data_IF_173512024149
#
_entry.id   IF_173512024149
#
_cell.length_a   1.000
_cell.length_b   1.000
_cell.length_c   1.000
_cell.angle_alpha   90.00
_cell.angle_beta   90.00
_cell.angle_gamma   90.00
#
_symmetry.space_group_name_H-M   'P 1'
#
loop_
_entity.id
_entity.type
_entity.pdbx_description
1 polymer ?
#
# COMPACT_ATOMS: atom_id res chain seq x y z
N UNK A 1 -2.53 11.06 -14.53
CA UNK A 1 -3.15 11.00 -13.03
C UNK A 1 -2.59 9.17 -13.16
N UNK A 2 -1.80 8.85 -12.15
CA UNK A 2 -1.27 7.99 -11.75
C UNK A 2 -1.91 6.95 -11.20
N UNK A 3 -3.23 6.80 -10.94
CA UNK A 3 -3.96 6.01 -9.85
C UNK A 3 -4.86 5.30 -10.54
N UNK A 4 -4.13 4.35 -11.23
CA UNK A 4 -4.75 3.10 -11.91
C UNK A 4 -4.58 1.88 -11.75
N UNK A 5 -4.12 1.86 -10.31
CA UNK A 5 -3.86 0.42 -9.64
C UNK A 5 -5.05 0.25 -8.50
N UNK A 6 -5.46 -1.02 -8.25
CA UNK A 6 -6.21 -1.69 -8.22
C UNK A 6 -6.24 -3.15 -6.48
N UNK A 7 -6.72 -3.19 -5.62
CA UNK A 7 -6.72 -4.40 -4.88
C UNK A 7 -7.80 -5.51 -5.19
N UNK A 8 -7.31 -6.25 -5.59
CA UNK A 8 -8.54 -7.56 -5.93
C UNK A 8 -8.67 -8.28 -4.90
N UNK A 9 -9.90 -8.62 -4.80
CA UNK A 9 -10.22 -10.13 -3.95
C UNK A 9 -10.67 -11.03 -4.53
N UNK A 10 -10.16 -12.49 -4.58
CA UNK A 10 -10.55 -13.47 -5.41
C UNK A 10 -10.69 -14.51 -4.73
N UNK A 11 -11.88 -15.30 -5.11
CA UNK A 11 -12.80 -16.18 -4.36
C UNK A 11 -12.32 -17.62 -5.19
N UNK A 12 -11.36 -18.68 -4.77
CA UNK A 12 -11.18 -19.97 -5.51
C UNK A 12 -11.75 -20.65 -5.64
N UNK A 13 -13.00 -20.94 -4.75
CA UNK A 13 -14.32 -22.05 -5.24
C UNK A 13 -15.12 -21.21 -5.62
N UNK A 14 -15.46 -20.00 -5.96
CA UNK A 14 -16.69 -19.47 -6.73
C UNK A 14 -16.14 -18.88 -8.01
N UNK A 15 -14.59 -18.96 -8.36
CA UNK A 15 -13.58 -17.79 -9.36
C UNK A 15 -14.00 -16.73 -9.32
N UNK A 16 -14.98 -15.90 -8.25
CA UNK A 16 -15.69 -14.61 -8.22
C UNK A 16 -13.89 -13.55 -8.33
N UNK A 17 -14.29 -12.54 -8.92
CA UNK A 17 -12.94 -11.71 -8.78
C UNK A 17 -14.01 -10.27 -8.10
N UNK A 18 -13.46 -9.87 -6.82
CA UNK A 18 -14.34 -8.87 -6.51
C UNK A 18 -12.95 -7.35 -6.46
N UNK A 19 -13.12 -6.35 -6.76
CA UNK A 19 -12.44 -5.15 -6.69
C UNK A 19 -12.75 -4.62 -5.22
N UNK A 20 -11.70 -5.15 -4.21
CA UNK A 20 -11.68 -4.40 -3.02
C UNK A 20 -11.89 -2.97 -2.87
N UNK A 21 -10.75 -2.26 -3.47
CA UNK A 21 -10.07 -0.42 -3.92
C UNK A 21 -9.20 -0.72 -4.70
N UNK A 22 -9.75 0.85 -5.33
CA UNK A 22 -9.49 1.14 -7.00
C UNK A 22 -8.84 2.49 -6.99
N UNK A 23 -8.46 3.06 -7.56
CA UNK A 23 -7.87 4.60 -8.13
C UNK A 23 -6.76 4.71 -6.92
N UNK A 24 -5.86 3.17 -6.78
CA UNK A 24 -4.58 3.22 -6.23
C UNK A 24 -3.17 3.70 -7.13
N UNK A 25 -2.43 4.86 -6.00
CA UNK A 25 -1.04 5.44 -6.81
C UNK A 25 0.17 4.08 -6.52
N UNK A 26 0.05 2.91 -7.94
CA UNK A 26 0.93 2.12 -7.92
C UNK A 26 1.07 1.22 -6.78
N UNK A 27 0.40 0.13 -6.46
CA UNK A 27 -0.03 -0.80 -5.59
C UNK A 27 1.16 -1.60 -5.20
N UNK A 28 2.23 -1.42 -4.83
CA UNK A 28 2.96 -2.78 -5.33
C UNK A 28 3.42 -3.73 -4.14
N UNK A 29 3.20 -3.73 -2.86
CA UNK A 29 3.26 -4.69 -1.86
C UNK A 29 2.07 -4.25 -0.71
N UNK A 30 1.41 -5.70 -0.18
CA UNK A 30 0.67 -5.64 0.26
C UNK A 30 1.15 -7.04 1.74
N UNK A 31 0.19 -6.60 3.06
CA UNK A 31 0.55 -7.89 3.98
C UNK A 31 -0.81 -7.89 5.09
N UNK A 32 -1.31 -8.80 5.40
CA UNK A 32 -1.94 -9.25 6.44
C UNK A 32 -1.84 -8.87 7.76
N UNK A 33 -2.73 -8.57 8.81
CA UNK A 33 -2.62 -8.54 10.01
C UNK A 33 -2.59 -10.13 10.26
N UNK A 34 -1.92 -10.36 11.47
CA UNK A 34 -1.99 -11.82 11.79
C UNK A 34 -3.36 -12.96 12.01
N UNK A 35 -4.52 -11.49 12.74
CA UNK A 35 -6.03 -11.95 12.49
C UNK A 35 -7.04 -11.73 11.61
N UNK A 36 -5.85 -11.19 10.57
CA UNK A 36 -6.97 -11.04 8.90
C UNK A 36 -7.93 -10.34 9.25
N UNK A 37 -7.78 -8.91 10.26
CA UNK A 37 -9.05 -8.04 10.33
C UNK A 37 -8.31 -7.19 9.75
N UNK A 38 -7.09 -6.73 9.18
CA UNK A 38 -6.94 -5.45 8.07
C UNK A 38 -5.35 -6.17 7.51
N UNK A 39 -5.36 -5.32 6.47
CA UNK A 39 -4.20 -5.47 5.61
C UNK A 39 -3.20 -4.01 5.85
N UNK A 40 -1.75 -3.81 5.30
CA UNK A 40 -1.28 -2.56 5.15
C UNK A 40 -1.30 -2.98 3.52
N UNK A 41 -1.35 -1.77 2.91
CA UNK A 41 -0.80 -1.70 1.59
C UNK A 41 -0.02 -0.68 1.04
N UNK A 42 1.39 -0.31 0.40
CA UNK A 42 1.72 0.30 -0.26
C UNK A 42 1.70 1.08 -1.14
N UNK A 43 1.64 2.28 -1.30
CA UNK A 43 1.36 2.98 -2.55
C UNK A 43 2.53 3.90 -2.80
N UNK A 44 3.59 2.99 -3.84
CA UNK A 44 4.72 3.32 -3.94
C UNK A 44 5.08 4.69 -4.48
N UNK A 45 4.12 5.19 -5.65
CA UNK A 45 4.24 6.86 -6.18
C UNK A 45 4.31 7.80 -5.46
N UNK A 46 3.10 7.18 -4.38
CA UNK A 46 3.03 8.42 -3.63
C UNK A 46 3.53 8.41 -2.03
N UNK A 47 4.66 7.40 -2.00
CA UNK A 47 5.36 6.96 -0.45
C UNK A 47 4.09 7.41 0.91
N UNK A 48 2.97 6.45 0.53
CA UNK A 48 2.24 6.01 1.95
C UNK A 48 1.99 4.39 1.81
N UNK A 49 2.28 4.47 3.04
CA UNK A 49 1.12 3.13 3.65
C UNK A 49 -0.36 3.80 4.09
N UNK A 50 -1.48 2.38 3.63
CA UNK A 50 -2.36 2.53 3.87
C UNK A 50 -2.85 1.01 4.72
N UNK A 51 -4.15 1.61 5.54
CA UNK A 51 -4.50 0.15 5.97
C UNK A 51 -5.64 0.31 5.17
N UNK A 52 -6.42 -1.05 5.18
CA UNK A 52 -7.71 -1.41 4.83
C UNK A 52 -8.56 -2.46 5.91
N UNK A 53 -9.39 -2.02 6.53
CA UNK A 53 -10.31 -3.06 7.19
C UNK A 53 -11.05 -4.02 6.60
N UNK A 54 -10.26 -5.37 6.52
CA UNK A 54 -11.40 -6.19 6.31
C UNK A 54 -12.43 -7.04 7.10
N UNK A 55 -12.56 -6.32 8.55
CA UNK A 55 -13.46 -7.02 9.39
C UNK A 55 -13.62 -5.96 10.59
N UNK A 56 -14.75 -6.01 10.96
CA UNK A 56 -15.22 -5.02 12.03
C UNK A 56 -15.89 -4.11 11.29
N UNK A 57 -16.36 -2.73 12.55
CA UNK A 57 -16.92 -2.16 12.27
C UNK A 57 -16.64 -1.03 11.33
N UNK A 58 -15.25 -1.03 10.91
CA UNK A 58 -14.53 -0.34 9.85
C UNK A 58 -14.38 -0.88 8.63
N UNK A 59 -15.04 -2.45 8.45
CA UNK A 59 -14.65 -3.22 7.19
C UNK A 59 -15.24 -2.59 5.88
N UNK A 60 -14.33 -2.27 5.11
CA UNK A 60 -14.54 -1.79 3.45
C UNK A 60 -14.07 -0.62 3.61
N UNK A 61 -13.09 0.23 4.34
CA UNK A 61 -12.78 1.17 4.41
C UNK A 61 -11.24 1.33 4.86
N UNK A 62 -10.77 2.42 4.32
CA UNK A 62 -9.00 2.74 4.27
C UNK A 62 -8.61 3.96 4.63
N UNK A 63 -7.28 3.97 5.15
CA UNK A 63 -6.78 4.68 6.35
C UNK A 63 -5.74 5.28 6.08
N UNK A 64 -4.88 6.19 5.68
CA UNK A 64 -3.39 6.12 5.24
C UNK A 64 -2.75 6.26 7.19
N UNK A 65 -1.72 5.03 7.00
CA UNK A 65 -1.03 4.66 8.24
C UNK A 65 0.15 5.24 8.45
N UNK A 66 0.93 5.53 7.40
CA UNK A 66 2.85 6.11 6.93
C UNK A 66 1.84 6.87 5.71
N UNK A 67 2.59 8.20 5.90
CA UNK A 67 2.71 9.10 4.66
C UNK A 67 4.14 9.69 4.40
N UNK A 68 4.07 10.51 3.36
CA UNK A 68 5.90 10.98 3.33
C UNK A 68 6.67 10.25 4.09
N UNK A 69 7.18 9.31 3.44
CA UNK A 69 7.91 8.33 3.79
C UNK A 69 9.21 8.63 2.85
N UNK A 70 10.20 8.53 3.46
CA UNK A 70 11.90 8.34 3.44
C UNK A 70 12.52 7.88 2.03
N UNK A 71 11.57 7.16 1.52
CA UNK A 71 11.57 6.29 0.45
C UNK A 71 10.31 5.97 -0.08
N UNK A 72 10.19 5.54 -1.58
CA UNK A 72 9.42 4.65 -1.88
C UNK A 72 9.33 3.03 -1.75
N UNK A 73 7.56 3.10 -0.75
CA UNK A 73 7.67 1.62 -0.01
C UNK A 73 7.46 0.90 -1.18
N UNK A 74 7.64 -0.41 -1.35
CA UNK A 74 7.70 -1.53 -1.99
C UNK A 74 6.84 -2.72 -1.27
N UNK A 75 6.80 -4.01 -1.41
CA UNK A 75 6.92 -5.61 -0.67
C UNK A 75 6.67 -5.27 0.75
N UNK A 76 5.79 -5.64 1.78
CA UNK A 76 5.26 -5.09 3.24
C UNK A 76 5.56 -7.00 3.16
N UNK A 77 6.23 -7.03 4.36
CA UNK A 77 6.17 -8.66 4.86
C UNK A 77 6.06 -8.85 6.50
N UNK A 78 5.07 -8.95 7.15
CA UNK A 78 4.99 -9.56 8.88
C UNK A 78 5.96 -10.20 9.41
N UNK A 79 6.97 -9.55 10.52
CA UNK A 79 8.51 -10.42 10.86
C UNK A 79 7.18 -11.45 11.93
N UNK A 80 8.02 -12.01 12.45
CA UNK A 80 7.85 -12.87 13.63
C UNK A 80 8.09 -12.46 15.01
N UNK A 81 8.24 -10.86 15.01
CA UNK A 81 8.07 -10.01 15.94
C UNK A 81 6.52 -9.22 15.95
N UNK A 82 6.00 -9.66 15.39
CA UNK A 82 4.64 -8.82 14.70
C UNK A 82 4.42 -7.79 14.12
N UNK A 83 5.63 -7.28 14.19
CA UNK A 83 6.30 -5.87 12.81
C UNK A 83 6.40 -6.04 11.95
N UNK A 84 5.55 -5.02 10.93
CA UNK A 84 5.45 -4.83 9.35
C UNK A 84 7.20 -4.08 9.00
N UNK A 85 7.73 -5.82 8.29
CA UNK A 85 8.79 -4.87 7.30
C UNK A 85 8.72 -4.48 6.06
N UNK A 86 9.04 -3.21 5.45
CA UNK A 86 8.73 -2.33 4.58
C UNK A 86 10.30 -2.16 3.32
N UNK A 87 9.85 -2.84 2.83
CA UNK A 87 10.92 -2.72 1.55
C UNK A 87 11.12 -1.12 0.82
N UNK A 88 11.93 -0.40 0.67
CA UNK A 88 12.59 0.95 0.07
C UNK A 88 12.96 0.79 -1.37
N UNK A 89 12.35 1.15 -2.12
CA UNK A 89 12.78 0.99 -3.50
C UNK A 89 14.18 1.74 -3.62
N UNK A 90 13.94 3.03 -3.35
CA UNK A 90 14.78 4.37 -3.32
C UNK A 90 14.34 5.48 -2.42
N UNK A 91 15.36 5.69 -1.89
CA UNK A 91 15.25 7.12 -0.82
C UNK A 91 15.23 8.47 -1.13
N UNK A 92 14.22 8.71 -0.90
CA UNK A 92 13.78 10.47 -0.96
C UNK A 92 14.37 11.40 -0.33
N UNK A 93 15.44 11.63 -0.60
CA UNK A 93 16.80 12.64 0.11
C UNK A 93 15.96 14.41 -0.52
N UNK A 94 16.40 14.49 0.52
CA UNK A 94 15.85 16.13 0.60
C UNK A 94 17.58 16.83 0.19
N UNK A 95 17.24 17.95 -0.92
CA UNK A 95 17.82 18.59 -1.59
C UNK A 95 18.95 18.10 -2.56
N UNK A 96 18.17 17.18 -3.09
CA UNK A 96 18.60 16.94 -4.62
C UNK A 96 17.96 18.04 -5.96
N UNK A 97 18.83 18.46 -6.74
CA UNK A 97 18.33 19.49 -8.30
C UNK A 97 17.44 19.04 -8.90
N UNK A 98 16.65 18.14 -8.93
CA UNK A 98 16.05 17.60 -9.30
C UNK A 98 15.22 16.69 -8.15
N UNK A 99 13.46 16.80 -8.20
CA UNK A 99 12.67 15.86 -7.50
C UNK A 99 13.06 14.37 -8.28
N UNK A 100 12.75 13.25 -7.36
CA UNK A 100 13.01 11.92 -8.04
C UNK A 100 11.47 11.93 -9.15
N UNK A 101 11.58 10.53 -9.95
CA UNK A 101 10.73 10.84 -10.82
C UNK A 101 8.85 11.05 -10.52
N UNK A 102 9.03 9.46 -9.27
CA UNK A 102 7.63 9.53 -8.94
C UNK A 102 7.30 10.72 -8.07
N UNK A 103 7.94 11.34 -7.48
CA UNK A 103 7.54 13.24 -6.71
C UNK A 103 7.14 14.00 -7.72
N UNK A 104 7.47 13.93 -8.99
CA UNK A 104 7.09 14.65 -10.40
C UNK A 104 5.79 14.01 -10.92
N UNK A 105 5.00 12.73 -10.86
CA UNK A 105 3.68 12.11 -11.05
C UNK A 105 2.85 12.24 -9.92
N UNK A 106 3.90 12.03 -8.71
CA UNK A 106 2.46 12.24 -7.33
C UNK A 106 1.48 13.47 -7.75
N UNK A 107 0.18 13.24 -7.41
CA UNK A 107 -0.76 14.19 -6.83
C UNK A 107 0.12 15.61 -6.18
#
# INVERSE_FOLDING_TARGET
>A
TNRLGRLLSYDPVTGRVQTLLDSLYMPNGFAFSPDEDFLLLAETSIAHIIKFWLKGPKAGTKEVVLNNMIGYPDNIRLSDHGTFLVGITTVRFRGRLFPPFLDLIGP
#
